data_IF_530654631630
#
_entry.id   IF_530654631630
#
_cell.length_a   1.000
_cell.length_b   1.000
_cell.length_c   1.000
_cell.angle_alpha   90.00
_cell.angle_beta   90.00
_cell.angle_gamma   90.00
#
_symmetry.space_group_name_H-M   'P 1'
#
loop_
_entity.id
_entity.type
_entity.pdbx_description
1 polymer ?
#
# COMPACT_ATOMS: atom_id res chain seq x y z
N UNK A 1 36.19 41.19 34.06
CA UNK A 1 35.78 40.15 34.62
C UNK A 1 35.11 39.17 35.77
N UNK A 2 34.12 38.60 35.60
CA UNK A 2 33.18 37.85 36.05
C UNK A 2 33.23 36.60 35.69
N UNK A 3 33.35 35.93 36.45
CA UNK A 3 33.40 34.28 35.87
C UNK A 3 32.43 33.57 36.48
N UNK A 4 31.82 33.17 35.26
CA UNK A 4 30.78 32.48 35.29
C UNK A 4 30.88 31.11 35.79
N UNK A 5 30.24 30.57 37.03
CA UNK A 5 30.08 29.38 37.49
C UNK A 5 29.49 28.42 37.11
N UNK A 6 29.56 27.16 36.56
CA UNK A 6 29.18 26.73 35.93
C UNK A 6 28.10 25.33 37.39
N UNK A 7 27.41 25.25 37.04
CA UNK A 7 26.34 24.64 38.20
C UNK A 7 26.54 22.85 37.72
N UNK A 8 26.56 21.80 38.63
CA UNK A 8 26.61 20.62 37.97
C UNK A 8 25.62 19.94 37.62
N UNK A 9 25.30 19.07 36.52
CA UNK A 9 24.05 18.69 36.77
C UNK A 9 23.81 17.94 37.28
N UNK A 10 22.50 17.64 37.10
CA UNK A 10 21.76 16.73 38.11
C UNK A 10 21.48 15.36 37.10
N UNK A 11 21.73 14.07 37.55
CA UNK A 11 21.60 13.05 37.44
C UNK A 11 20.12 12.61 37.03
N UNK A 12 19.71 12.41 35.48
CA UNK A 12 18.47 12.40 35.52
C UNK A 12 18.18 10.61 35.42
N UNK A 13 17.15 10.66 37.02
CA UNK A 13 17.28 9.01 37.25
C UNK A 13 16.31 8.60 35.84
N UNK A 14 16.74 6.90 35.62
CA UNK A 14 16.21 6.37 34.66
C UNK A 14 14.47 6.05 34.39
N UNK A 15 14.18 6.77 33.94
CA UNK A 15 12.58 6.15 33.76
C UNK A 15 12.73 4.76 33.18
N UNK A 16 12.23 3.90 34.07
CA UNK A 16 12.02 2.36 33.56
C UNK A 16 11.15 2.04 32.28
N UNK A 17 11.64 1.75 31.39
CA UNK A 17 11.01 1.05 30.20
C UNK A 17 9.70 0.30 30.76
N UNK A 18 8.64 0.87 30.60
CA UNK A 18 7.32 0.46 31.11
C UNK A 18 6.64 -1.24 29.97
N UNK A 19 7.52 -1.98 30.38
CA UNK A 19 7.21 -3.27 29.67
C UNK A 19 6.21 -3.07 28.75
N UNK A 20 6.49 -3.76 27.34
CA UNK A 20 6.10 -4.59 26.64
C UNK A 20 5.86 -5.85 27.28
N UNK A 21 4.83 -6.39 27.21
CA UNK A 21 4.04 -7.63 28.14
C UNK A 21 4.21 -8.29 27.23
N UNK A 22 4.57 -9.74 28.10
CA UNK A 22 5.42 -10.72 27.25
C UNK A 22 4.16 -11.35 26.35
N UNK A 23 4.49 -11.38 25.03
CA UNK A 23 3.14 -11.77 24.31
C UNK A 23 2.46 -13.16 24.59
N UNK A 24 2.90 -14.20 25.37
CA UNK A 24 2.48 -15.12 25.77
C UNK A 24 0.93 -14.87 26.74
N UNK A 25 0.94 -13.46 26.88
CA UNK A 25 -0.32 -13.21 27.79
C UNK A 25 -1.68 -12.53 26.67
N UNK A 26 -1.14 -11.49 25.92
CA UNK A 26 -1.36 -11.40 24.66
C UNK A 26 -2.15 -12.71 23.85
N UNK A 27 -1.65 -13.80 23.69
CA UNK A 27 -2.41 -14.70 23.03
C UNK A 27 -3.41 -15.68 24.01
N UNK A 28 -3.47 -15.61 25.42
CA UNK A 28 -4.01 -15.89 26.46
C UNK A 28 -5.50 -15.05 26.44
N UNK A 29 -5.12 -13.87 26.62
CA UNK A 29 -6.58 -12.94 26.57
C UNK A 29 -7.24 -12.74 25.27
N UNK A 30 -6.41 -12.98 24.18
CA UNK A 30 -7.33 -13.50 22.96
C UNK A 30 -8.47 -14.68 22.59
N UNK A 31 -8.09 -15.19 23.28
CA UNK A 31 -9.18 -16.68 23.56
C UNK A 31 -9.77 -16.58 23.95
N UNK A 32 -10.79 -15.54 24.74
CA UNK A 32 -11.99 -15.11 25.00
C UNK A 32 -12.71 -14.01 24.59
N UNK A 33 -12.59 -13.69 23.51
CA UNK A 33 -13.09 -12.92 22.82
C UNK A 33 -13.60 -12.86 20.90
N UNK A 34 -14.49 -11.84 20.67
CA UNK A 34 -14.56 -12.10 19.48
C UNK A 34 -13.27 -11.79 18.47
N UNK A 35 -12.86 -12.36 17.32
CA UNK A 35 -11.88 -12.25 16.54
C UNK A 35 -11.84 -12.24 14.85
N UNK A 36 -11.42 -11.46 14.28
CA UNK A 36 -11.09 -11.88 13.06
C UNK A 36 -9.89 -11.23 12.84
N UNK A 37 -8.86 -12.31 11.99
CA UNK A 37 -7.89 -12.17 10.89
C UNK A 37 -7.82 -12.01 9.42
N UNK A 38 -7.38 -10.84 9.19
CA UNK A 38 -7.36 -10.72 7.61
C UNK A 38 -6.21 -10.72 6.67
N UNK A 39 -6.14 -11.25 6.13
CA UNK A 39 -4.87 -11.32 5.02
C UNK A 39 -5.21 -9.75 3.92
N UNK A 40 -4.47 -9.23 3.77
CA UNK A 40 -4.48 -7.80 2.92
C UNK A 40 -3.84 -7.76 1.83
N UNK A 41 -3.50 -8.17 0.60
CA UNK A 41 -2.10 -7.95 -0.37
C UNK A 41 -2.11 -6.29 -0.01
N UNK A 42 -0.93 -6.03 -0.63
CA UNK A 42 0.15 -4.86 -1.31
C UNK A 42 -0.74 -4.71 -2.43
N UNK A 43 -0.25 -3.24 -3.47
CA UNK A 43 -0.94 -3.02 -4.11
C UNK A 43 0.17 -1.82 -5.09
N UNK A 44 0.28 -2.27 -6.60
CA UNK A 44 0.40 -1.00 -6.73
C UNK A 44 -0.19 -0.31 -7.59
N UNK A 45 -0.44 0.56 -8.21
CA UNK A 45 -1.51 1.57 -8.78
C UNK A 45 -0.73 2.82 -10.35
N UNK A 46 -1.92 3.13 -10.44
CA UNK A 46 -1.39 3.92 -12.22
C UNK A 46 -1.11 3.06 -13.65
N UNK A 47 -0.05 2.32 -13.22
CA UNK A 47 1.01 1.32 -14.11
C UNK A 47 1.32 2.11 -15.23
N UNK A 48 2.04 3.20 -15.30
CA UNK A 48 1.97 4.70 -16.32
C UNK A 48 0.78 4.72 -16.64
N UNK A 49 -0.07 4.78 -17.29
CA UNK A 49 -0.60 5.71 -18.39
C UNK A 49 -2.42 5.63 -17.06
N UNK A 50 -2.46 4.71 -16.28
CA UNK A 50 -3.51 4.95 -15.74
C UNK A 50 -3.68 5.19 -14.75
N UNK A 51 -3.37 6.71 -14.30
CA UNK A 51 -3.42 7.20 -12.92
C UNK A 51 -4.95 7.84 -12.86
N UNK A 52 -4.88 7.03 -11.32
CA UNK A 52 -5.99 6.60 -10.01
C UNK A 52 -7.30 5.70 -10.85
N UNK A 53 -7.30 5.24 -11.79
CA UNK A 53 -7.94 4.23 -12.52
C UNK A 53 -7.51 2.56 -12.77
N UNK A 54 -6.13 2.62 -12.78
CA UNK A 54 -5.93 1.29 -12.91
C UNK A 54 -4.84 0.93 -11.33
N UNK A 55 -5.65 -0.72 -10.40
CA UNK A 55 -4.58 -1.00 -9.50
C UNK A 55 -3.87 -2.84 -9.93
N UNK A 56 -3.22 -3.09 -9.16
CA UNK A 56 -2.62 -4.58 -9.29
C UNK A 56 -2.25 -4.69 -7.84
N UNK A 57 -2.69 -5.98 -7.50
CA UNK A 57 -3.10 -6.27 -5.74
C UNK A 57 -1.59 -7.28 -6.42
N UNK A 58 -0.80 -7.21 -5.09
CA UNK A 58 0.45 -8.04 -5.06
C UNK A 58 0.53 -8.71 -4.06
N UNK A 59 1.21 -10.12 -4.03
CA UNK A 59 1.62 -11.12 -3.48
C UNK A 59 2.76 -10.83 -2.17
N UNK A 60 2.88 -9.36 -1.45
CA UNK A 60 2.77 -8.92 -0.02
C UNK A 60 2.17 -9.09 0.90
N UNK A 61 2.21 -9.19 1.99
CA UNK A 61 0.67 -8.84 2.56
C UNK A 61 1.23 -8.41 4.12
N UNK A 62 0.07 -7.70 4.73
CA UNK A 62 -0.75 -7.06 5.94
C UNK A 62 -1.79 -8.18 6.71
N UNK A 63 -0.73 -8.28 7.12
CA UNK A 63 -1.93 -9.86 8.61
C UNK A 63 -2.29 -8.74 9.50
N UNK A 64 -3.40 -8.26 9.43
CA UNK A 64 -4.87 -7.51 10.27
C UNK A 64 -5.26 -8.55 11.42
N UNK A 65 -5.02 -8.59 12.55
CA UNK A 65 -5.93 -9.32 13.88
C UNK A 65 -6.63 -8.10 14.22
N UNK A 66 -8.06 -8.60 14.67
CA UNK A 66 -9.24 -7.46 15.50
C UNK A 66 -9.73 -8.24 16.58
N UNK A 67 -9.23 -8.03 17.49
CA UNK A 67 -9.90 -8.53 18.77
C UNK A 67 -11.06 -7.72 19.57
N UNK A 68 -11.78 -8.32 20.13
CA UNK A 68 -13.40 -7.30 20.92
C UNK A 68 -12.94 -8.48 22.01
N UNK A 69 -12.62 -7.80 23.13
CA UNK A 69 -12.33 -8.36 24.50
C UNK A 69 -13.92 -7.87 25.46
N UNK A 70 -14.14 -8.95 26.08
CA UNK A 70 -15.17 -9.41 26.73
C UNK A 70 -15.63 -7.86 27.74
N UNK A 71 -14.72 -7.26 28.22
CA UNK A 71 -14.13 -6.21 28.79
C UNK A 71 -13.12 -5.34 28.08
N UNK A 72 -13.55 -3.93 28.79
CA UNK A 72 -12.00 -3.37 28.45
C UNK A 72 -10.85 -3.34 29.58
N UNK A 73 -9.80 -3.96 29.01
CA UNK A 73 -8.86 -3.84 29.21
C UNK A 73 -7.70 -2.82 29.51
N UNK A 74 -6.99 -2.18 30.08
CA UNK A 74 -6.54 -1.05 29.69
C UNK A 74 -4.63 -1.34 29.66
N UNK A 75 -4.77 -2.83 30.48
CA UNK A 75 -3.33 -3.58 30.18
C UNK A 75 -2.76 -4.50 28.96
N UNK A 76 -3.71 -4.33 28.14
CA UNK A 76 -3.75 -4.78 26.56
C UNK A 76 -3.80 -3.81 25.71
N UNK A 77 -2.29 -3.36 25.33
CA UNK A 77 -2.34 -2.71 24.10
C UNK A 77 -3.05 -1.99 23.44
N UNK A 78 -3.41 -1.15 23.14
CA UNK A 78 -4.58 -0.49 21.79
C UNK A 78 -4.03 -1.41 20.41
N UNK A 79 -2.91 -0.98 20.09
CA UNK A 79 -2.33 -1.64 18.57
C UNK A 79 -0.87 -2.36 18.83
N UNK A 80 -0.70 -3.24 18.42
CA UNK A 80 0.82 -4.17 18.52
C UNK A 80 0.96 -4.29 16.79
N UNK A 81 2.07 -3.71 16.95
CA UNK A 81 3.19 -4.24 15.66
C UNK A 81 3.80 -5.31 15.81
N UNK A 82 3.76 -6.09 14.99
CA UNK A 82 5.08 -7.35 14.76
C UNK A 82 5.64 -7.49 13.21
N UNK A 83 6.52 -7.89 13.49
CA UNK A 83 7.83 -8.26 12.21
C UNK A 83 8.49 -7.26 11.74
N UNK A 84 8.65 -6.86 10.87
CA UNK A 84 9.58 -5.24 9.96
C UNK A 84 8.74 -3.97 10.65
N UNK A 85 7.26 -4.00 10.39
CA UNK A 85 6.48 -2.68 11.22
C UNK A 85 6.75 -2.71 12.46
N UNK A 86 6.81 -3.11 13.09
CA UNK A 86 7.26 -2.94 14.62
C UNK A 86 8.54 -1.96 14.95
N UNK A 87 9.49 -1.91 13.83
CA UNK A 87 10.23 -0.50 13.52
C UNK A 87 9.95 0.57 13.35
N UNK A 88 9.07 0.99 12.53
CA UNK A 88 8.44 1.76 12.39
C UNK A 88 8.08 2.51 13.60
N UNK A 89 7.88 4.36 13.27
CA UNK A 89 7.64 5.27 14.01
C UNK A 89 5.81 5.19 13.85
N UNK A 90 4.99 4.53 13.91
CA UNK A 90 3.46 4.43 13.21
C UNK A 90 2.55 4.53 14.72
N UNK A 91 2.34 5.85 14.86
CA UNK A 91 0.88 5.60 16.29
C UNK A 91 0.44 4.15 16.54
N UNK A 92 1.15 3.67 17.80
CA UNK A 92 0.09 2.65 18.76
C UNK A 92 -0.81 2.88 19.56
N UNK A 93 -1.42 4.25 19.20
CA UNK A 93 -2.87 5.03 20.04
C UNK A 93 -3.64 5.09 19.50
N UNK A 94 -4.40 6.00 19.34
CA UNK A 94 -5.79 6.54 18.85
C UNK A 94 -5.16 7.40 17.51
N UNK A 95 -4.40 7.41 17.40
CA UNK A 95 -3.59 8.23 16.40
C UNK A 95 -3.54 7.60 14.95
N UNK A 96 -3.86 6.14 15.26
CA UNK A 96 -3.35 5.27 14.03
C UNK A 96 -5.08 5.41 13.35
N UNK A 97 -4.28 5.18 11.84
CA UNK A 97 -5.57 5.19 11.06
C UNK A 97 -6.29 4.46 11.16
N UNK A 98 -5.81 2.95 11.21
CA UNK A 98 -7.15 1.59 11.45
C UNK A 98 -7.93 2.25 12.61
N UNK A 99 -7.32 2.39 13.65
CA UNK A 99 -8.41 3.20 14.95
C UNK A 99 -9.30 4.45 14.39
N UNK A 100 -8.82 5.17 13.63
CA UNK A 100 -9.37 6.20 13.56
C UNK A 100 -10.44 5.80 12.92
N UNK A 101 -10.76 5.03 11.93
CA UNK A 101 -11.21 4.58 11.06
C UNK A 101 -12.62 3.91 11.70
N UNK A 102 -12.05 3.08 12.47
CA UNK A 102 -12.91 2.54 13.63
C UNK A 102 -13.78 3.04 14.64
N UNK A 103 -13.21 4.19 14.56
CA UNK A 103 -13.87 5.25 15.66
C UNK A 103 -14.82 6.07 15.02
N UNK A 104 -14.49 6.61 13.56
CA UNK A 104 -15.32 7.14 12.79
C UNK A 104 -16.59 6.05 12.64
N UNK A 105 -16.52 5.05 12.55
CA UNK A 105 -17.59 4.32 12.17
C UNK A 105 -18.03 3.45 13.47
N UNK A 106 -17.90 3.98 14.64
CA UNK A 106 -18.44 3.56 15.38
C UNK A 106 -18.92 4.45 16.48
N UNK A 107 -19.26 5.75 15.88
CA UNK A 107 -19.20 6.94 16.94
C UNK A 107 -20.40 6.54 17.86
N UNK A 108 -21.89 5.69 17.35
CA UNK A 108 -22.52 5.53 18.19
C UNK A 108 -22.35 4.58 19.02
N UNK A 109 -21.27 3.70 19.65
CA UNK A 109 -20.66 2.11 19.71
C UNK A 109 -19.74 2.59 20.40
N UNK A 110 -19.21 3.60 21.87
CA UNK A 110 -18.20 3.40 22.12
C UNK A 110 -17.55 2.52 23.18
N UNK A 111 -18.68 1.96 23.57
CA UNK A 111 -18.19 0.41 24.17
C UNK A 111 -17.53 -0.70 23.50
N UNK A 112 -17.36 -0.53 21.93
CA UNK A 112 -16.77 -1.57 21.05
C UNK A 112 -15.22 -0.67 21.25
N UNK A 113 -14.97 0.30 20.66
CA UNK A 113 -13.83 1.29 20.69
C UNK A 113 -13.22 1.12 22.05
N UNK A 114 -13.82 1.09 22.93
CA UNK A 114 -12.87 0.79 24.55
C UNK A 114 -12.10 -0.51 24.42
N UNK A 115 -13.16 -1.76 24.12
CA UNK A 115 -12.47 -2.97 23.57
C UNK A 115 -12.07 -3.75 22.73
N UNK A 116 -11.94 -2.97 22.09
CA UNK A 116 -11.53 -3.94 20.50
C UNK A 116 -9.39 -2.92 20.62
N UNK A 117 -9.10 -4.35 19.96
CA UNK A 117 -7.56 -4.63 20.08
C UNK A 117 -6.75 -4.69 19.04
N UNK A 118 -6.15 -4.15 18.07
CA UNK A 118 -5.68 -4.45 17.15
C UNK A 118 -4.11 -4.67 16.87
N UNK A 119 -3.77 -5.80 15.96
CA UNK A 119 -2.53 -6.46 15.91
C UNK A 119 -2.32 -6.52 14.24
N UNK A 120 -1.19 -5.98 13.85
CA UNK A 120 -0.78 -5.73 12.61
C UNK A 120 0.73 -6.28 12.46
N UNK A 121 0.61 -7.26 11.42
CA UNK A 121 2.22 -8.03 11.39
C UNK A 121 1.85 -7.73 9.38
N UNK A 122 3.30 -6.59 9.03
CA UNK A 122 3.38 -6.35 7.65
C UNK A 122 4.49 -6.34 6.86
N UNK A 123 4.48 -7.33 5.70
CA UNK A 123 5.88 -6.90 5.21
C UNK A 123 5.90 -5.67 3.63
N UNK A 124 4.64 -5.17 4.22
CA UNK A 124 4.61 -4.14 3.12
C UNK A 124 5.15 -2.75 3.81
N UNK A 125 6.32 -2.41 2.78
CA UNK A 125 6.96 -1.22 2.83
C UNK A 125 6.13 -0.06 3.30
N UNK A 126 6.35 0.96 4.18
CA UNK A 126 5.30 2.06 4.50
C UNK A 126 5.93 3.28 3.93
N UNK A 127 4.88 3.86 2.98
CA UNK A 127 4.76 5.41 1.94
C UNK A 127 6.19 5.76 1.09
N UNK A 128 5.95 3.87 0.34
CA UNK A 128 6.81 3.82 -1.32
C UNK A 128 5.88 3.45 -2.02
N UNK A 129 4.39 3.92 -1.87
CA UNK A 129 3.94 3.63 -3.05
C UNK A 129 3.34 1.74 -3.43
N UNK A 130 3.41 1.07 -2.19
CA UNK A 130 3.01 -0.22 -2.30
C UNK A 130 1.39 -0.84 -1.36
N UNK A 131 1.04 0.30 -1.52
CA UNK A 131 -0.76 0.43 -0.64
C UNK A 131 -1.03 0.01 0.29
N UNK A 132 -0.33 0.49 1.10
CA UNK A 132 0.00 0.23 2.90
C UNK A 132 -1.14 0.76 3.30
N UNK A 133 -1.47 1.68 2.83
CA UNK A 133 -2.57 2.77 3.69
C UNK A 133 -3.86 2.01 3.26
N UNK A 134 -4.30 1.72 1.52
CA UNK A 134 -5.10 0.92 1.32
C UNK A 134 -5.37 -0.86 2.03
N UNK A 135 -4.35 -1.10 2.85
CA UNK A 135 -5.04 -2.44 3.55
C UNK A 135 -5.16 -1.66 5.07
N UNK A 136 -4.50 -0.73 5.85
CA UNK A 136 -5.29 -0.44 6.94
C UNK A 136 -6.85 -0.08 6.68
N UNK A 137 -7.04 0.52 5.48
CA UNK A 137 -8.14 1.71 5.29
C UNK A 137 -9.29 0.19 5.29
N UNK A 138 -9.22 -0.87 3.98
CA UNK A 138 -9.84 -1.84 3.91
C UNK A 138 -10.07 -2.63 5.20
N UNK A 139 -9.40 -3.13 5.82
CA UNK A 139 -8.74 -3.74 6.74
C UNK A 139 -9.78 -3.19 8.05
N UNK A 140 -9.62 -2.20 8.40
CA UNK A 140 -10.89 -1.75 9.00
C UNK A 140 -11.93 -1.08 8.95
N UNK A 141 -12.31 -1.38 7.83
CA UNK A 141 -13.62 -1.23 6.93
C UNK A 141 -14.41 -3.05 7.16
N UNK A 142 -13.61 -3.95 6.74
CA UNK A 142 -13.85 -4.90 6.92
C UNK A 142 -14.42 -5.45 8.38
N UNK A 143 -13.40 -5.05 9.43
CA UNK A 143 -13.46 -5.83 11.04
C UNK A 143 -14.53 -4.84 11.78
N UNK A 144 -15.05 -4.06 10.54
CA UNK A 144 -15.80 -2.86 11.25
C UNK A 144 -17.38 -3.47 11.16
N UNK A 145 -17.55 -4.18 9.61
CA UNK A 145 -18.39 -4.69 9.80
C UNK A 145 -18.38 -6.46 10.60
N UNK A 146 -17.65 -6.90 10.18
CA UNK A 146 -17.83 -8.27 10.71
C UNK A 146 -17.87 -8.61 12.39
N UNK A 147 -17.25 -7.49 12.67
CA UNK A 147 -17.47 -7.14 14.19
C UNK A 147 -19.20 -6.97 14.74
N UNK A 148 -20.24 -6.15 14.05
CA UNK A 148 -21.34 -5.76 13.97
C UNK A 148 -22.44 -7.14 13.47
N UNK A 149 -21.60 -7.85 13.67
CA UNK A 149 -22.72 -8.96 12.34
C UNK A 149 -22.93 -8.88 11.29
N UNK A 150 -22.25 -8.12 10.47
CA UNK A 150 -22.81 -7.34 8.78
C UNK A 150 -21.96 -8.32 7.79
N UNK A 151 -22.34 -8.76 6.98
CA UNK A 151 -21.45 -9.72 5.99
C UNK A 151 -20.83 -8.35 4.92
N UNK A 152 -19.81 -7.65 5.22
CA UNK A 152 -18.88 -6.61 4.11
C UNK A 152 -19.51 -7.53 2.62
N UNK A 153 -19.36 -6.20 1.43
CA UNK A 153 -19.61 -6.33 0.16
C UNK A 153 -18.58 -5.63 -0.45
N UNK A 154 -17.60 -6.21 -1.00
CA UNK A 154 -16.39 -5.53 -2.02
C UNK A 154 -17.44 -4.15 -2.32
N UNK A 155 -18.51 -3.99 -3.46
CA UNK A 155 -18.95 -2.42 -3.91
C UNK A 155 -19.20 -1.47 -2.36
N UNK A 156 -20.01 -2.30 -1.46
CA UNK A 156 -20.26 -1.08 -0.28
C UNK A 156 -19.06 -0.57 0.37
N UNK A 157 -17.94 -1.59 0.58
CA UNK A 157 -16.93 -1.30 1.24
C UNK A 157 -16.17 -0.29 0.48
N UNK A 158 -15.64 -0.53 -0.75
CA UNK A 158 -14.78 0.39 -1.63
C UNK A 158 -15.64 1.40 -1.80
N UNK A 159 -16.82 2.14 -2.27
CA UNK A 159 -17.20 3.46 -1.80
C UNK A 159 -16.99 3.83 -0.97
N UNK A 160 -16.80 3.76 0.92
CA UNK A 160 -16.95 3.51 1.68
C UNK A 160 -15.16 4.15 1.96
N UNK A 161 -14.59 3.22 1.50
CA UNK A 161 -13.17 3.40 1.60
C UNK A 161 -12.53 4.80 0.18
N UNK A 162 -13.02 4.58 -0.81
CA UNK A 162 -12.84 5.82 -1.52
C UNK A 162 -13.08 7.16 -1.25
N UNK A 163 -13.98 7.25 0.04
CA UNK A 163 -14.20 9.06 0.73
C UNK A 163 -13.42 8.61 2.10
N UNK A 164 -12.43 7.92 1.84
CA UNK A 164 -11.64 8.15 3.11
C UNK A 164 -10.09 8.27 2.43
N UNK A 165 -9.79 8.12 0.92
CA UNK A 165 -8.38 7.60 0.30
C UNK A 165 -8.30 9.09 -0.43
N UNK A 166 -9.51 8.87 -0.96
CA UNK A 166 -9.86 9.74 -2.53
C UNK A 166 -9.37 8.93 -3.67
N UNK A 167 -9.30 8.14 -3.78
CA UNK A 167 -8.79 7.59 -4.80
C UNK A 167 -8.86 5.98 -4.54
N UNK A 168 -9.75 5.16 -5.91
CA UNK A 168 -10.20 3.82 -5.54
C UNK A 168 -9.13 2.28 -5.82
N UNK A 169 -8.35 2.63 -6.49
CA UNK A 169 -7.55 1.80 -7.69
C UNK A 169 -6.61 0.99 -6.75
N UNK A 170 -5.85 1.40 -5.70
CA UNK A 170 -5.22 0.49 -4.36
C UNK A 170 -6.43 -0.36 -3.54
N UNK A 171 -7.39 0.59 -3.57
CA UNK A 171 -7.93 -0.64 -2.40
C UNK A 171 -9.14 -1.25 -2.96
N UNK A 172 -9.48 -0.82 -4.35
CA UNK A 172 -10.34 -2.10 -5.15
C UNK A 172 -9.26 -3.94 -5.30
N UNK A 173 -7.56 -3.21 -5.85
CA UNK A 173 -6.58 -4.33 -6.01
C UNK A 173 -6.52 -4.93 -4.92
N UNK A 174 -6.73 -4.17 -3.59
CA UNK A 174 -6.57 -4.87 -2.34
C UNK A 174 -7.79 -6.17 -1.96
N UNK A 175 -9.25 -5.52 -2.43
CA UNK A 175 -10.38 -5.85 -1.90
C UNK A 175 -10.71 -7.33 -2.93
N UNK A 176 -10.17 -7.12 -4.27
CA UNK A 176 -10.86 -7.69 -5.36
C UNK A 176 -9.08 -8.57 -5.53
N UNK A 177 -8.34 -8.69 -5.80
CA UNK A 177 -7.25 -9.19 -6.23
C UNK A 177 -6.96 -9.01 -7.83
N UNK A 178 -6.25 -9.48 -8.21
CA UNK A 178 -5.30 -8.83 -9.93
C UNK A 178 -5.64 -7.96 -10.10
N UNK A 179 -5.51 -7.83 -11.67
CA UNK A 179 -5.62 -6.09 -12.19
C UNK A 179 -7.01 -5.40 -11.92
N UNK A 180 -7.18 -4.68 -11.52
CA UNK A 180 -8.56 -4.00 -11.33
C UNK A 180 -8.60 -2.60 -12.43
N UNK A 181 -9.84 -2.40 -12.84
CA UNK A 181 -9.94 -0.81 -13.68
C UNK A 181 -10.45 -0.21 -12.85
N UNK A 182 -11.00 0.56 -12.06
CA UNK A 182 -11.99 1.45 -11.14
C UNK A 182 -12.18 2.92 -12.21
N UNK A 183 -13.76 2.68 -12.04
CA UNK A 183 -14.27 4.51 -12.82
C UNK A 183 -15.25 4.44 -12.01
N UNK A 184 -15.18 5.88 -11.30
CA UNK A 184 -16.21 6.99 -10.94
C UNK A 184 -17.69 6.56 -11.46
N UNK A 185 -18.92 5.98 -10.96
CA UNK A 185 -20.35 6.13 -11.72
C UNK A 185 -20.52 7.54 -12.29
N UNK A 186 -21.36 7.56 -13.21
CA UNK A 186 -22.37 8.63 -13.49
C UNK A 186 -22.75 9.15 -12.36
N UNK A 187 -23.37 8.88 -11.55
CA UNK A 187 -23.89 9.55 -10.20
C UNK A 187 -23.16 9.92 -9.14
N UNK A 188 -21.66 9.68 -9.61
CA UNK A 188 -20.71 9.81 -8.08
C UNK A 188 -20.39 9.33 -7.39
N UNK A 189 -21.70 8.44 -7.18
CA UNK A 189 -22.01 7.39 -5.75
C UNK A 189 -21.62 6.17 -5.39
N UNK A 190 -20.94 5.39 -6.15
CA UNK A 190 -19.97 4.71 -6.36
C UNK A 190 -19.13 4.32 -7.35
N UNK A 191 -18.42 3.42 -6.98
CA UNK A 191 -17.06 2.77 -8.16
C UNK A 191 -17.89 1.83 -8.99
N UNK A 192 -17.59 2.06 -10.10
CA UNK A 192 -17.45 0.95 -11.19
C UNK A 192 -16.28 0.29 -11.07
N UNK A 193 -15.68 -1.18 -10.66
CA UNK A 193 -14.70 -2.03 -11.38
C UNK A 193 -14.85 -3.18 -12.19
N UNK A 194 -13.83 -3.20 -12.93
CA UNK A 194 -13.63 -4.71 -13.54
C UNK A 194 -12.38 -4.98 -13.17
N UNK A 195 -12.86 -6.66 -12.98
CA UNK A 195 -11.09 -7.23 -12.57
C UNK A 195 -10.63 -7.95 -13.65
N UNK A 196 -9.52 -8.03 -14.22
CA UNK A 196 -8.80 -8.64 -15.17
C UNK A 196 -7.73 -9.73 -14.84
N UNK A 197 -7.71 -11.01 -15.52
CA UNK A 197 -6.71 -11.70 -14.81
C UNK A 197 -5.04 -11.20 -15.44
N UNK A 198 -4.30 -10.97 -14.72
CA UNK A 198 -2.89 -10.49 -15.11
C UNK A 198 -2.19 -11.67 -15.34
N UNK A 199 -1.33 -11.84 -16.71
CA UNK A 199 -0.73 -12.90 -17.17
C UNK A 199 0.27 -13.11 -16.69
N UNK A 200 0.00 -15.07 -15.93
CA UNK A 200 0.79 -15.84 -15.15
C UNK A 200 2.34 -15.80 -15.39
N UNK A 201 2.93 -15.25 -16.85
CA UNK A 201 4.33 -15.33 -16.87
C UNK A 201 4.87 -13.96 -16.78
N UNK A 202 3.98 -13.14 -16.28
CA UNK A 202 4.45 -11.73 -15.90
C UNK A 202 5.03 -11.65 -14.96
N UNK A 203 6.13 -11.12 -14.12
CA UNK A 203 6.56 -10.61 -12.77
C UNK A 203 6.97 -9.39 -13.00
N UNK A 204 7.03 -8.88 -11.28
CA UNK A 204 7.14 -7.73 -10.86
C UNK A 204 8.31 -7.50 -10.82
N UNK A 205 9.30 -6.42 -10.89
CA UNK A 205 10.56 -6.64 -9.80
C UNK A 205 10.53 -5.24 -9.28
N UNK A 206 10.33 -4.66 -8.22
CA UNK A 206 10.19 -3.59 -7.38
C UNK A 206 11.38 -3.46 -6.67
N UNK A 207 11.89 -2.06 -6.95
CA UNK A 207 13.18 -1.76 -6.71
C UNK A 207 12.27 -0.42 -5.45
N UNK A 208 12.44 -0.71 -4.48
CA UNK A 208 11.88 0.23 -3.52
C UNK A 208 12.87 0.99 -2.92
N UNK A 209 13.05 2.33 -3.11
CA UNK A 209 14.72 2.97 -2.26
C UNK A 209 13.86 3.05 -0.57
N UNK A 210 15.03 3.70 0.02
CA UNK A 210 15.01 3.79 1.57
C UNK A 210 14.20 5.09 2.01
N UNK A 211 13.34 5.91 1.23
CA UNK A 211 13.03 7.16 1.54
C UNK A 211 11.46 7.05 1.39
N UNK A 212 10.56 7.38 1.85
CA UNK A 212 9.36 7.64 1.75
C UNK A 212 8.26 9.13 1.32
N UNK A 213 7.37 8.67 0.45
CA UNK A 213 6.89 9.80 -0.22
C UNK A 213 5.68 9.79 0.24
N UNK A 214 5.21 11.02 0.61
CA UNK A 214 3.94 11.95 1.17
C UNK A 214 3.14 11.99 0.01
N UNK A 215 1.93 11.22 -0.63
CA UNK A 215 0.89 10.95 -1.38
C UNK A 215 0.41 12.50 -1.65
N UNK A 216 -0.23 13.06 -0.38
CA UNK A 216 -0.09 14.66 -1.10
C UNK A 216 1.00 15.58 -1.74
N UNK A 217 2.31 15.12 -1.29
CA UNK A 217 3.27 16.03 -2.11
C UNK A 217 3.43 15.78 -3.43
N UNK A 218 3.22 14.58 -3.62
CA UNK A 218 3.52 13.46 -4.75
C UNK A 218 2.59 13.90 -5.89
N UNK A 219 0.92 14.90 -5.30
CA UNK A 219 0.02 14.56 -5.77
C UNK A 219 0.23 16.54 -5.84
N UNK A 220 0.46 17.20 -5.61
CA UNK A 220 1.51 18.56 -5.31
C UNK A 220 2.19 19.19 -6.55
N UNK A 221 2.52 18.28 -7.03
CA UNK A 221 3.41 18.86 -8.50
C UNK A 221 2.97 18.28 -9.74
N UNK A 222 1.78 17.71 -9.81
CA UNK A 222 0.40 17.19 -10.86
C UNK A 222 0.56 18.22 -11.55
N UNK A 223 0.22 19.24 -12.73
CA UNK A 223 -0.87 20.21 -12.86
C UNK A 223 -1.91 19.73 -13.32
N UNK A 224 -2.59 21.42 -13.15
CA UNK A 224 -3.95 21.50 -12.84
C UNK A 224 -4.20 21.30 -14.44
N UNK A 225 -3.97 21.55 -15.18
CA UNK A 225 -4.24 21.48 -16.48
C UNK A 225 -3.27 20.52 -17.39
N UNK A 226 -3.56 20.34 -18.19
CA UNK A 226 -2.95 19.21 -19.37
C UNK A 226 -3.25 19.47 -21.09
N UNK A 227 -2.55 19.76 -21.93
CA UNK A 227 -2.79 19.63 -23.20
C UNK A 227 -3.48 18.77 -23.42
N UNK A 228 -4.28 19.02 -24.84
CA UNK A 228 -5.42 18.06 -25.03
C UNK A 228 -4.85 16.96 -25.26
N UNK A 229 -3.58 17.28 -26.61
CA UNK A 229 -2.56 15.85 -26.97
C UNK A 229 -2.29 15.11 -25.80
N UNK A 230 -1.69 15.64 -25.04
CA UNK A 230 -1.21 14.59 -23.89
C UNK A 230 -2.32 13.68 -23.24
N UNK A 231 -4.00 14.32 -23.44
CA UNK A 231 -5.12 13.40 -22.65
C UNK A 231 -4.89 12.70 -23.83
N UNK A 232 -5.25 12.69 -25.04
CA UNK A 232 -5.97 11.81 -26.07
C UNK A 232 -4.44 11.17 -25.81
N UNK A 233 -3.28 11.02 -25.94
CA UNK A 233 -2.20 10.26 -25.25
C UNK A 233 -2.48 9.31 -24.37
N UNK A 234 -2.61 9.55 -23.39
CA UNK A 234 -2.80 9.27 -22.33
C UNK A 234 -4.40 8.20 -22.54
N UNK A 235 -5.26 8.65 -23.07
CA UNK A 235 -6.35 7.91 -23.40
C UNK A 235 -5.83 6.40 -24.39
N UNK A 236 -4.83 6.76 -25.54
CA UNK A 236 -4.43 5.30 -26.18
C UNK A 236 -3.79 4.91 -25.64
N UNK A 237 -3.22 4.94 -24.60
CA UNK A 237 -2.21 4.10 -23.98
C UNK A 237 -2.73 3.47 -22.90
N UNK A 238 -3.71 3.75 -22.34
CA UNK A 238 -4.27 3.16 -21.16
C UNK A 238 -5.20 2.12 -21.84
N UNK A 239 -6.27 2.39 -23.79
CA UNK A 239 -6.78 1.88 -23.51
C UNK A 239 -6.19 0.16 -24.34
N UNK A 240 -4.97 0.73 -25.08
CA UNK A 240 -3.67 -0.45 -25.22
C UNK A 240 -3.51 -1.17 -24.30
N UNK A 241 -2.68 -0.63 -23.26
CA UNK A 241 -2.73 -1.57 -21.75
C UNK A 241 -3.64 -2.65 -21.63
N UNK A 242 -4.80 -1.72 -21.38
CA UNK A 242 -5.70 -2.72 -20.66
C UNK A 242 -6.17 -4.67 -21.66
N UNK A 243 -6.12 -4.08 -22.83
CA UNK A 243 -6.52 -4.58 -24.10
C UNK A 243 -5.27 -5.60 -24.56
N UNK A 244 -3.89 -5.04 -24.43
CA UNK A 244 -2.87 -6.16 -23.95
C UNK A 244 -3.02 -7.01 -22.66
N UNK A 245 -3.15 -5.96 -21.81
CA UNK A 245 -3.04 -7.42 -20.39
C UNK A 245 -4.15 -8.29 -20.86
N UNK A 246 -5.48 -8.57 -21.44
CA UNK A 246 -6.47 -8.95 -21.53
C UNK A 246 -6.13 -10.49 -22.25
N UNK A 247 -4.93 -9.75 -23.40
CA UNK A 247 -4.87 -10.79 -24.65
C UNK A 247 -3.23 -11.43 -24.04
N UNK A 248 -2.91 -10.85 -23.27
CA UNK A 248 -1.28 -11.50 -22.88
C UNK A 248 -0.34 -10.95 -24.31
N UNK A 249 -0.40 -10.28 -24.62
CA UNK A 249 0.25 -9.50 -25.80
C UNK A 249 1.38 -8.59 -25.35
N UNK A 250 2.80 -9.09 -25.04
CA UNK A 250 3.70 -8.50 -25.04
C UNK A 250 4.19 -7.25 -26.20
N UNK A 251 4.33 -7.90 -27.37
CA UNK A 251 3.99 -6.82 -28.08
C UNK A 251 3.79 -5.25 -27.98
N UNK A 252 2.11 -5.64 -27.96
CA UNK A 252 1.40 -4.64 -27.59
C UNK A 252 1.69 -3.69 -26.12
N UNK A 253 1.74 -4.67 -25.28
CA UNK A 253 1.87 -4.46 -23.65
C UNK A 253 3.10 -3.32 -23.58
N UNK A 254 4.38 -3.24 -24.85
CA UNK A 254 5.41 -2.87 -24.37
C UNK A 254 5.37 -1.11 -25.12
N UNK A 255 4.80 -1.03 -25.80
CA UNK A 255 4.53 0.08 -26.66
C UNK A 255 3.49 0.95 -25.45
N UNK A 256 2.55 0.31 -24.13
CA UNK A 256 1.84 0.78 -23.30
C UNK A 256 1.95 1.64 -22.53
N UNK A 257 2.60 1.39 -21.43
CA UNK A 257 3.63 2.32 -20.10
C UNK A 257 3.70 3.37 -20.26
N UNK A 258 3.95 3.77 -21.32
CA UNK A 258 4.43 5.36 -21.60
C UNK A 258 3.16 6.44 -21.02
N UNK A 259 3.67 7.18 -20.18
CA UNK A 259 2.34 8.15 -19.60
C UNK A 259 3.05 9.95 -20.15
N UNK A 260 2.07 10.55 -20.07
CA UNK A 260 1.98 12.03 -19.67
C UNK A 260 1.30 12.65 -18.74
N UNK A 261 0.60 12.40 -18.05
CA UNK A 261 0.38 13.21 -17.20
C UNK A 261 0.28 13.51 -15.07
N UNK A 262 1.12 12.16 -14.89
CA UNK A 262 2.14 12.34 -14.21
C UNK A 262 3.19 12.07 -13.83
N UNK A 263 3.93 10.75 -14.70
CA UNK A 263 4.87 10.16 -14.25
C UNK A 263 6.31 11.82 -14.72
N UNK A 264 5.95 12.13 -15.59
CA UNK A 264 6.82 13.16 -16.13
C UNK A 264 7.30 14.63 -15.23
N UNK A 265 6.12 14.57 -14.12
CA UNK A 265 6.05 15.49 -13.10
C UNK A 265 6.74 14.80 -12.11
N UNK A 266 6.38 13.89 -11.77
CA UNK A 266 6.70 12.86 -10.44
C UNK A 266 8.47 12.48 -10.60
N UNK A 267 8.67 12.26 -11.80
CA UNK A 267 10.17 11.98 -12.06
C UNK A 267 10.81 12.71 -11.46
N UNK A 268 10.72 13.92 -11.51
CA UNK A 268 11.68 15.39 -10.62
C UNK A 268 11.48 15.30 -9.45
N UNK A 269 10.76 13.99 -8.71
CA UNK A 269 10.99 13.98 -6.95
C UNK A 269 11.42 12.22 -6.81
N UNK A 270 11.11 11.47 -8.05
CA UNK A 270 11.54 10.14 -7.82
C UNK A 270 12.52 9.78 -8.89
N UNK A 271 13.78 10.71 -8.77
CA UNK A 271 14.70 10.11 -9.70
C UNK A 271 14.94 8.78 -10.44
N UNK A 272 14.97 7.56 -10.07
CA UNK A 272 14.79 6.68 -9.31
C UNK A 272 14.23 6.22 -11.17
N UNK A 273 12.94 6.54 -11.05
CA UNK A 273 11.99 5.90 -12.60
C UNK A 273 13.24 6.22 -13.83
N UNK A 274 13.13 7.85 -13.73
CA UNK A 274 14.08 8.01 -15.11
C UNK A 274 15.11 7.24 -15.36
N UNK A 275 16.03 6.78 -14.22
CA UNK A 275 17.47 6.38 -14.19
C UNK A 275 17.62 4.92 -14.69
N UNK A 276 16.40 4.16 -14.18
CA UNK A 276 16.65 3.15 -14.27
C UNK A 276 15.80 2.91 -15.60
N UNK A 277 15.13 3.73 -16.16
CA UNK A 277 14.18 3.25 -17.19
C UNK A 277 15.52 3.28 -18.30
N UNK A 278 16.31 4.07 -18.08
CA UNK A 278 17.34 4.39 -18.85
C UNK A 278 18.67 2.98 -19.02
N UNK A 279 18.62 2.67 -17.50
CA UNK A 279 19.13 1.52 -17.30
C UNK A 279 19.10 0.19 -18.13
N UNK A 280 17.76 0.42 -18.22
CA UNK A 280 16.72 -1.06 -18.74
C UNK A 280 16.65 -0.73 -20.11
N UNK A 281 17.35 0.38 -21.00
CA UNK A 281 16.64 0.70 -22.49
C UNK A 281 16.90 -0.74 -23.12
N UNK A 282 17.89 -1.45 -23.31
CA UNK A 282 18.34 -2.73 -23.88
C UNK A 282 17.56 -3.58 -23.33
N UNK A 283 17.55 -4.09 -22.12
CA UNK A 283 16.70 -5.25 -21.12
C UNK A 283 15.35 -5.37 -21.75
N UNK A 284 15.34 -6.76 -21.97
CA UNK A 284 13.94 -7.66 -22.21
C UNK A 284 12.65 -7.06 -21.33
N UNK A 285 12.21 -6.42 -20.91
CA UNK A 285 11.59 -5.59 -20.01
C UNK A 285 10.32 -5.52 -21.09
N UNK A 286 9.08 -5.36 -20.33
CA UNK A 286 7.72 -5.45 -20.84
C UNK A 286 7.15 -3.79 -20.25
N UNK A 287 8.13 -3.58 -19.07
CA UNK A 287 7.46 -1.84 -18.85
C UNK A 287 8.11 -1.48 -17.73
N UNK A 288 8.47 -0.15 -17.39
CA UNK A 288 9.11 0.38 -16.40
C UNK A 288 8.29 1.69 -15.85
N UNK A 289 7.63 1.55 -14.66
CA UNK A 289 6.85 2.56 -14.26
C UNK A 289 6.78 3.16 -12.97
N UNK A 290 6.05 4.21 -12.39
CA UNK A 290 6.18 4.50 -10.93
C UNK A 290 4.82 3.56 -10.25
N UNK A 291 5.09 3.30 -9.12
CA UNK A 291 4.46 2.75 -8.13
C UNK A 291 3.55 3.54 -7.36
N UNK A 292 2.30 3.54 -7.65
CA UNK A 292 1.17 4.48 -7.44
C UNK A 292 1.88 5.80 -7.35
N UNK A 293 2.19 6.46 -6.00
CA UNK A 293 2.83 8.27 -5.92
C UNK A 293 4.20 8.05 -5.90
N UNK A 294 4.99 6.80 -5.64
CA UNK A 294 6.35 6.51 -5.82
C UNK A 294 6.40 6.30 -3.88
N UNK A 295 7.80 5.92 -3.96
CA UNK A 295 8.50 6.18 -4.53
C UNK A 295 8.94 5.31 -4.96
N UNK A 296 8.59 3.79 -4.68
CA UNK A 296 8.87 2.49 -5.52
C UNK A 296 8.66 2.82 -7.01
N UNK A 297 9.57 2.03 -7.83
CA UNK A 297 9.50 1.50 -9.36
C UNK A 297 9.56 0.06 -9.49
N UNK A 298 8.37 -0.11 -10.36
CA UNK A 298 7.74 -1.39 -10.91
C UNK A 298 8.52 -1.40 -12.31
N UNK A 299 9.65 -2.53 -12.22
CA UNK A 299 9.49 -3.16 -14.05
C UNK A 299 8.92 -4.45 -14.20
N UNK A 300 8.47 -4.47 -15.09
CA UNK A 300 7.15 -6.16 -15.51
C UNK A 300 8.15 -6.50 -16.28
N UNK A 301 8.55 -7.56 -16.10
CA UNK A 301 9.34 -8.73 -17.06
C UNK A 301 8.15 -9.83 -17.58
N UNK A 302 8.78 -10.72 -18.62
CA UNK A 302 8.38 -11.87 -18.63
C UNK A 302 9.25 -13.13 -17.54
N UNK A 303 8.65 -14.03 -17.44
CA UNK A 303 9.58 -14.59 -15.99
C UNK A 303 10.78 -15.84 -16.85
N UNK A 304 10.78 -15.72 -18.09
CA UNK A 304 12.23 -16.28 -18.90
C UNK A 304 13.31 -15.45 -18.75
N UNK A 305 13.10 -13.92 -18.66
CA UNK A 305 14.01 -12.82 -18.28
C UNK A 305 14.37 -12.19 -17.27
N UNK A 306 13.53 -12.76 -16.28
CA UNK A 306 13.56 -12.14 -14.94
C UNK A 306 14.71 -12.09 -14.31
N UNK A 307 15.53 -13.12 -14.24
CA UNK A 307 17.22 -13.02 -13.02
C UNK A 307 17.86 -12.12 -13.78
N UNK A 308 18.16 -11.98 -15.08
CA UNK A 308 18.74 -11.11 -16.11
C UNK A 308 18.39 -9.88 -16.01
N UNK A 309 17.28 -9.36 -15.81
CA UNK A 309 16.75 -8.72 -15.54
C UNK A 309 16.86 -7.76 -13.73
N UNK A 310 16.67 -8.73 -12.81
CA UNK A 310 17.36 -8.23 -11.80
C UNK A 310 18.46 -8.20 -11.17
N UNK A 311 19.51 -9.10 -11.99
CA UNK A 311 20.81 -8.84 -11.89
C UNK A 311 21.17 -7.47 -12.35
N UNK A 312 20.36 -6.53 -13.36
CA UNK A 312 21.01 -5.96 -13.74
C UNK A 312 20.28 -4.59 -12.85
N UNK A 313 19.30 -4.66 -12.50
CA UNK A 313 19.03 -3.87 -11.13
C UNK A 313 19.74 -4.00 -10.11
N UNK A 314 20.26 -4.90 -9.68
CA UNK A 314 21.20 -5.21 -8.56
C UNK A 314 22.18 -4.49 -8.95
N UNK A 315 22.61 -5.03 -9.97
CA UNK A 315 24.42 -3.84 -10.38
C UNK A 315 24.15 -2.50 -10.57
N UNK A 316 23.13 -2.05 -11.13
CA UNK A 316 22.92 -0.65 -10.67
C UNK A 316 22.47 0.03 -9.50
N UNK A 317 22.16 -0.81 -8.54
CA UNK A 317 21.80 -0.56 -6.92
C UNK A 317 22.87 -0.05 -6.60
N UNK A 318 23.90 -1.20 -6.80
CA UNK A 318 25.01 -1.31 -6.21
C UNK A 318 26.42 0.23 -7.27
N UNK A 319 26.02 0.36 -8.03
CA UNK A 319 27.21 1.03 -8.68
C UNK A 319 26.31 2.47 -8.84
N UNK A 320 25.17 2.90 -8.37
CA UNK A 320 24.76 4.08 -8.34
C UNK A 320 24.84 4.21 -6.42
N UNK A 321 25.26 3.55 -5.63
CA UNK A 321 25.42 3.35 -4.46
C UNK A 321 24.07 3.87 -4.07
N UNK A 322 23.12 3.17 -4.21
CA UNK A 322 21.18 3.18 -4.33
C UNK A 322 21.18 2.23 -2.75
N UNK A 323 20.30 3.23 -1.80
CA UNK A 323 20.15 2.48 -0.61
C UNK A 323 18.61 2.30 -0.82
N UNK A 324 18.56 0.53 -0.63
CA UNK A 324 16.92 0.24 -1.07
C UNK A 324 17.20 -1.55 -1.62
N UNK A 325 15.70 -1.96 -1.44
CA UNK A 325 15.77 -3.51 -1.50
C UNK A 325 14.87 -3.76 -3.44
N UNK A 326 15.66 -4.74 -3.92
CA UNK A 326 14.60 -5.21 -5.21
C UNK A 326 13.72 -6.57 -4.58
N UNK A 327 12.26 -6.22 -4.80
CA UNK A 327 11.71 -7.16 -4.56
C UNK A 327 11.22 -8.00 -5.61
N UNK A 328 11.28 -9.57 -5.82
CA UNK A 328 10.33 -9.77 -6.72
C UNK A 328 9.32 -10.84 -6.15
N UNK A 329 8.37 -9.80 -7.15
CA UNK A 329 6.50 -10.15 -6.81
C UNK A 329 6.03 -10.75 -7.71
N UNK A 330 4.51 -11.01 -7.18
CA UNK A 330 4.01 -11.42 -8.58
C UNK A 330 2.53 -10.77 -7.57
N UNK A 331 1.27 -10.58 -8.67
CA UNK A 331 0.11 -10.42 -8.52
C UNK A 331 -0.50 -11.43 -7.34
N UNK A 332 -1.36 -11.03 -6.92
CA UNK A 332 -2.47 -11.57 -6.06
C UNK A 332 -3.51 -11.83 -6.40
N UNK A 333 -4.29 -12.83 -6.56
CA UNK A 333 -5.13 -13.45 -7.74
C UNK A 333 -6.60 -13.28 -6.55
N UNK A 334 -6.36 -13.52 -5.36
CA UNK A 334 -7.31 -13.38 -4.39
C UNK A 334 -8.14 -12.33 -3.70
N UNK A 335 -7.20 -11.04 -3.07
CA UNK A 335 -7.41 -9.95 -2.71
C UNK A 335 -7.68 -10.49 -1.53
N UNK A 336 -8.57 -9.64 -0.18
CA UNK A 336 -8.43 -9.72 1.21
C UNK A 336 -9.07 -11.26 1.38
N UNK A 337 -8.53 -11.52 2.36
CA UNK A 337 -9.46 -12.68 2.77
C UNK A 337 -9.26 -13.06 4.26
N UNK A 338 -10.70 -13.64 5.05
CA UNK A 338 -10.67 -13.98 6.32
C UNK A 338 -9.80 -15.59 6.51
N UNK A 339 -8.93 -15.27 7.47
CA UNK A 339 -7.88 -16.03 8.09
C UNK A 339 -9.17 -17.24 9.17
N UNK A 340 -9.44 -18.82 9.22
CA UNK A 340 -9.69 -19.29 9.71
C UNK A 340 -8.29 -19.83 10.97
N UNK A 341 -8.75 -19.34 12.08
CA UNK A 341 -7.42 -19.58 13.35
C UNK A 341 -7.64 -20.58 14.00
#
# INVERSE_FOLDING_TARGET
MRSLKVLPSCPIKGQQDKTSLPLQNIDELIKQGRKITLKLPGSTSNLGPGLDCLGLALNIYSRMSFFLLEENDPSVPLITFRGDIAKSSLAQDQGNLTYTILSKLWQRDHHLLDRVRIMVDSEIPLGVGLGSSSTAIVGALWAANVLKDRIPTAPSLLAEACELEGHPENLAACLLGGMVVCCPAASGKRIVTQRLAWPADWRLLVFTPNYTLNTHAARAVLPKQVHFEDAMYNVHKVAQLVAAVARSDESAVREAFDDRLHEPFRAKIVPELSRLRRELLNEPILGCVLSGAGSSVVTIVHKRSKDVVAERINQWIKAEGKQGHLLDLQVDDQGIQELEL
#
